data_IF_751501261741
#
_entry.id   IF_751501261741
#
_cell.length_a   1.000
_cell.length_b   1.000
_cell.length_c   1.000
_cell.angle_alpha   90.00
_cell.angle_beta   90.00
_cell.angle_gamma   90.00
#
_symmetry.space_group_name_H-M   'P 1'
#
loop_
_entity.id
_entity.type
_entity.pdbx_description
1 polymer ?
#
# COMPACT_ATOMS: atom_id res chain seq x y z
N UNK A 1 -0.56 6.77 8.90
CA UNK A 1 -0.32 6.43 7.62
C UNK A 1 0.60 5.73 7.29
N UNK A 2 0.93 4.45 6.58
CA UNK A 2 2.31 4.12 5.87
C UNK A 2 2.45 3.85 4.69
N UNK A 3 3.70 4.11 4.86
CA UNK A 3 4.85 3.96 3.03
C UNK A 3 5.39 2.67 3.06
N UNK A 4 6.33 2.59 1.90
CA UNK A 4 6.97 1.54 1.81
C UNK A 4 6.96 1.02 0.58
N UNK A 5 7.42 -0.87 0.74
CA UNK A 5 6.94 -1.57 -0.18
C UNK A 5 6.41 -2.70 0.00
N UNK A 6 6.56 -3.85 -0.18
CA UNK A 6 6.07 -5.06 0.10
C UNK A 6 6.14 -5.42 1.32
N UNK A 7 7.03 -4.88 2.58
CA UNK A 7 7.25 -5.02 3.78
C UNK A 7 6.41 -4.73 4.62
N UNK A 8 5.23 -3.35 3.83
CA UNK A 8 4.26 -2.62 4.61
C UNK A 8 2.63 -2.65 3.83
N UNK A 9 2.82 -3.12 2.32
CA UNK A 9 2.23 -3.14 1.40
C UNK A 9 0.98 -4.38 1.96
N UNK A 10 0.05 -3.38 2.61
CA UNK A 10 -1.72 -4.46 3.21
C UNK A 10 -2.62 -4.95 2.26
N UNK A 11 -2.23 -4.63 0.58
CA UNK A 11 -3.28 -4.85 -0.62
C UNK A 11 -3.13 -3.91 -1.37
N UNK A 12 -2.45 -3.03 -1.80
CA UNK A 12 -2.40 -2.06 -2.49
C UNK A 12 -1.97 -3.20 -4.17
N UNK A 13 -1.07 -3.72 -3.61
CA UNK A 13 -0.52 -5.35 -4.67
C UNK A 13 -1.58 -5.66 -6.17
N UNK A 14 -2.99 -6.22 -5.36
CA UNK A 14 -4.33 -6.26 -5.81
C UNK A 14 -4.94 -5.64 -6.23
N UNK A 15 -4.36 -4.52 -6.67
CA UNK A 15 -5.76 -3.16 -6.98
C UNK A 15 -4.29 -2.57 -8.27
N UNK A 16 -2.69 -3.29 -8.31
CA UNK A 16 -2.20 -2.35 -9.61
C UNK A 16 -1.73 -3.41 -10.51
N UNK A 17 -2.01 -3.05 -12.12
CA UNK A 17 -1.67 -4.29 -12.66
C UNK A 17 -0.48 -4.75 -13.12
N UNK A 18 0.61 -4.02 -12.54
CA UNK A 18 1.75 -4.48 -12.58
C UNK A 18 1.80 -5.47 -11.62
N UNK A 19 1.46 -6.17 -10.33
CA UNK A 19 1.30 -6.50 -9.21
C UNK A 19 0.16 -7.18 -8.54
N UNK A 20 -1.22 -7.15 -9.93
CA UNK A 20 -2.41 -7.96 -9.04
C UNK A 20 -2.29 -9.47 -9.40
N UNK A 21 -1.08 -10.09 -10.41
CA UNK A 21 -0.89 -11.26 -10.97
C UNK A 21 -0.02 -11.48 -10.07
N UNK A 22 1.00 -10.85 -9.26
CA UNK A 22 1.74 -11.73 -8.62
C UNK A 22 1.81 -12.63 -7.60
N UNK A 23 2.68 -13.12 -7.40
CA UNK A 23 2.98 -13.95 -6.16
C UNK A 23 1.74 -13.86 -4.95
N UNK A 24 1.70 -12.68 -4.33
CA UNK A 24 0.38 -12.42 -3.05
C UNK A 24 -0.68 -12.55 -3.63
N UNK A 25 -1.47 -12.75 -4.48
CA UNK A 25 -2.46 -12.80 -4.79
C UNK A 25 -2.96 -14.36 -4.76
N UNK A 26 -1.96 -15.67 -4.92
CA UNK A 26 -2.47 -16.65 -4.49
C UNK A 26 -1.83 -17.30 -3.12
N UNK A 27 -2.08 -18.43 -3.17
CA UNK A 27 -1.25 -19.56 -1.54
C UNK A 27 0.25 -19.93 -2.31
N UNK A 28 0.84 -19.79 -1.06
CA UNK A 28 0.84 -19.57 0.53
C UNK A 28 0.05 -17.83 1.17
N UNK A 29 0.09 -17.78 0.34
CA UNK A 29 0.11 -15.54 0.88
C UNK A 29 -1.26 -15.31 1.41
N UNK A 30 -1.45 -14.84 2.48
CA UNK A 30 -2.84 -14.37 3.66
C UNK A 30 -3.26 -16.04 4.22
N UNK A 31 -2.49 -17.44 4.19
CA UNK A 31 -3.25 -18.76 4.35
C UNK A 31 -3.27 -18.28 6.06
N UNK A 32 -2.57 -18.18 6.72
CA UNK A 32 -2.03 -18.52 8.39
C UNK A 32 -2.88 -17.50 9.14
N UNK A 33 -3.63 -16.44 8.68
CA UNK A 33 -4.18 -15.52 9.47
C UNK A 33 -5.57 -14.93 8.90
N UNK A 34 -5.09 -14.61 7.13
CA UNK A 34 -6.43 -13.99 6.30
C UNK A 34 -7.33 -15.20 6.40
N UNK A 35 -6.78 -16.83 5.84
CA UNK A 35 -7.60 -17.50 5.11
C UNK A 35 -7.46 -17.37 3.63
N UNK A 36 -6.94 -16.16 2.98
CA UNK A 36 -6.98 -15.79 1.61
C UNK A 36 -5.77 -15.25 1.30
N UNK A 37 -5.13 -14.94 -0.03
CA UNK A 37 -4.53 -13.76 -0.06
C UNK A 37 -5.27 -12.61 -0.32
N UNK A 38 -4.35 -12.09 0.50
CA UNK A 38 -4.62 -10.63 0.35
C UNK A 38 -3.87 -9.63 0.10
N UNK A 39 -2.87 -9.52 -1.07
CA UNK A 39 -1.86 -8.82 -1.50
C UNK A 39 -0.81 -8.35 -0.48
N UNK A 40 -0.77 -9.37 0.57
CA UNK A 40 0.65 -9.12 1.89
C UNK A 40 1.41 -9.90 1.25
N UNK A 41 2.58 -9.61 1.39
CA UNK A 41 4.02 -10.66 0.67
C UNK A 41 4.56 -11.70 2.17
N UNK A 42 3.47 -12.15 2.78
CA UNK A 42 3.31 -12.69 4.20
C UNK A 42 2.57 -14.17 4.19
N UNK A 43 2.29 -14.87 4.43
CA UNK A 43 1.12 -16.13 4.66
C UNK A 43 0.25 -15.48 6.05
N UNK A 44 0.57 -14.14 6.32
CA UNK A 44 -0.50 -13.43 6.99
C UNK A 44 0.08 -12.38 7.39
N UNK A 45 0.14 -12.02 8.20
CA UNK A 45 0.11 -10.18 8.92
C UNK A 45 1.26 -9.69 8.49
N UNK A 46 1.28 -8.56 8.64
CA UNK A 46 2.97 -8.18 8.09
C UNK A 46 3.20 -6.95 9.98
N UNK A 47 4.22 -6.32 9.85
CA UNK A 47 4.66 -5.87 11.24
C UNK A 47 3.65 -4.68 11.18
N UNK A 48 3.56 -4.03 10.36
CA UNK A 48 2.31 -3.11 10.19
C UNK A 48 1.18 -3.54 10.76
N UNK A 49 0.53 -4.42 10.57
CA UNK A 49 -0.75 -4.73 11.51
C UNK A 49 -0.61 -5.44 12.95
N UNK A 50 0.83 -5.64 12.94
CA UNK A 50 1.33 -5.90 14.95
C UNK A 50 1.42 -4.66 15.26
N UNK A 51 1.46 -3.53 14.93
CA UNK A 51 2.05 -2.19 15.11
C UNK A 51 0.51 -1.76 15.41
N UNK A 52 -0.64 -1.79 14.69
CA UNK A 52 -1.96 -1.59 14.88
C UNK A 52 -3.08 -2.29 15.79
N UNK A 53 -2.78 -3.14 15.24
CA UNK A 53 -3.45 -4.11 17.24
C UNK A 53 -2.88 -3.66 18.43
N UNK A 54 -1.56 -3.81 18.76
CA UNK A 54 -1.14 -3.10 19.69
C UNK A 54 -1.45 -1.92 20.56
N UNK A 55 -1.40 -1.16 19.08
CA UNK A 55 -2.18 0.34 19.71
C UNK A 55 -3.78 0.68 19.83
N UNK A 56 -4.36 -0.46 19.07
CA UNK A 56 -6.11 -0.74 19.43
C UNK A 56 -6.57 -0.08 18.31
N UNK A 57 -5.76 0.49 17.34
CA UNK A 57 -6.04 1.02 15.99
C UNK A 57 -6.61 0.09 14.78
N UNK A 58 -7.55 0.69 13.97
CA UNK A 58 -8.25 -0.56 12.66
C UNK A 58 -6.63 -0.40 11.71
N UNK A 59 -7.15 -1.56 10.74
CA UNK A 59 -6.07 -1.71 9.87
C UNK A 59 -5.95 -0.44 8.74
N UNK A 60 -4.79 -0.03 8.26
CA UNK A 60 -4.91 1.08 7.26
C UNK A 60 -5.62 0.35 6.11
N UNK A 61 -6.06 1.49 5.02
CA UNK A 61 -6.95 0.60 4.27
C UNK A 61 -5.50 1.22 2.51
N UNK A 62 -5.84 0.27 1.81
CA UNK A 62 -4.82 0.56 0.95
C UNK A 62 -5.48 1.29 0.06
N UNK A 63 -4.20 2.67 0.18
CA UNK A 63 -4.66 3.79 -0.98
C UNK A 63 -5.57 3.24 -2.30
N UNK A 64 -5.58 2.10 -3.01
CA UNK A 64 -5.56 1.86 -4.29
C UNK A 64 -7.24 1.26 -4.09
N UNK A 65 -7.34 0.89 -2.83
CA UNK A 65 -8.69 0.29 -2.38
C UNK A 65 -10.11 1.19 -2.12
N UNK A 66 -9.49 2.50 -1.46
CA UNK A 66 -10.40 3.32 -1.13
C UNK A 66 -11.06 4.11 -1.73
N UNK A 67 -12.27 4.78 -1.92
CA UNK A 67 -13.01 5.27 -2.83
C UNK A 67 -13.49 6.89 -2.55
N UNK A 68 -13.20 6.97 -1.19
CA UNK A 68 -13.89 7.96 -0.42
C UNK A 68 -13.32 8.87 0.79
N UNK A 69 -13.34 9.60 1.23
CA UNK A 69 -12.76 10.00 2.75
C UNK A 69 -12.89 9.05 3.88
N UNK A 70 -14.57 8.63 3.80
CA UNK A 70 -14.73 8.04 4.61
C UNK A 70 -13.90 6.57 4.99
N UNK A 71 -13.50 6.03 3.80
CA UNK A 71 -12.65 4.90 3.37
C UNK A 71 -11.13 5.07 4.23
N UNK A 72 -10.78 6.39 4.40
CA UNK A 72 -9.59 7.19 4.57
C UNK A 72 -9.48 7.46 5.80
N UNK A 73 -10.73 8.08 6.63
CA UNK A 73 -10.42 8.23 7.83
C UNK A 73 -10.02 7.50 9.36
N UNK A 74 -9.57 6.67 8.68
CA UNK A 74 -9.23 5.78 10.09
C UNK A 74 -7.51 5.24 9.55
N UNK A 75 -7.00 6.01 8.74
CA UNK A 75 -5.38 5.39 8.14
C UNK A 75 -5.64 5.31 6.63
N UNK A 76 -4.18 5.26 6.40
CA UNK A 76 -4.52 4.62 4.78
C UNK A 76 -2.65 4.28 4.94
N UNK A 77 -2.21 3.18 3.70
CA UNK A 77 -1.41 2.58 3.67
C UNK A 77 -0.89 3.23 2.06
N UNK A 78 -0.11 3.99 1.46
CA UNK A 78 0.48 3.98 0.24
C UNK A 78 1.68 2.80 0.07
N UNK A 79 1.85 2.24 0.79
CA UNK A 79 2.84 1.50 0.11
C UNK A 79 2.63 0.00 -1.03
N UNK A 80 3.26 -0.15 -1.95
CA UNK A 80 3.06 -1.67 -2.86
C UNK A 80 4.10 -2.08 -3.03
N UNK A 81 3.75 -3.02 -3.49
CA UNK A 81 4.61 -4.38 -3.33
C UNK A 81 5.73 -4.05 -4.28
N UNK A 82 6.81 -3.88 -4.60
CA UNK A 82 7.86 -3.83 -5.03
C UNK A 82 8.28 -1.91 -5.71
N UNK A 83 7.87 -1.16 -4.74
CA UNK A 83 8.07 0.44 -5.32
C UNK A 83 9.40 0.44 -4.17
N UNK A 84 9.70 1.63 -5.24
CA UNK A 84 11.78 2.10 -5.12
C UNK A 84 11.07 3.93 -4.18
N UNK A 85 12.39 3.70 -3.46
CA UNK A 85 12.61 4.97 -2.99
C UNK A 85 12.43 5.88 -3.84
N UNK A 86 13.38 6.11 -5.18
CA UNK A 86 13.65 7.05 -6.78
C UNK A 86 12.35 6.36 -7.70
N UNK A 87 12.45 7.69 -7.96
CA UNK A 87 11.88 7.74 -9.60
C UNK A 87 12.17 6.98 -10.75
N UNK A 88 11.28 6.56 -11.53
CA UNK A 88 12.43 5.54 -12.54
C UNK A 88 13.13 6.40 -13.13
N UNK A 89 13.26 7.57 -13.43
CA UNK A 89 14.47 8.24 -14.21
C UNK A 89 15.59 7.96 -13.62
N UNK A 90 15.90 7.93 -12.47
CA UNK A 90 16.63 7.48 -11.62
C UNK A 90 17.32 5.67 -12.29
N UNK A 91 16.53 5.28 -12.60
CA UNK A 91 17.36 3.78 -13.03
C UNK A 91 17.61 3.82 -14.46
N UNK A 92 16.48 4.31 -14.96
CA UNK A 92 16.65 4.44 -16.65
C UNK A 92 18.10 4.93 -16.99
N UNK A 93 18.37 6.44 -16.22
CA UNK A 93 20.01 6.84 -16.58
C UNK A 93 20.89 5.72 -16.09
N UNK A 94 20.63 4.56 -15.45
CA UNK A 94 21.35 3.18 -15.42
C UNK A 94 21.21 2.47 -16.06
N UNK A 95 20.29 2.21 -17.05
CA UNK A 95 19.63 1.18 -17.90
C UNK A 95 19.43 -0.13 -17.42
N UNK A 96 18.78 0.41 -15.74
CA UNK A 96 17.73 -0.37 -14.85
C UNK A 96 16.27 0.00 -15.39
N UNK A 97 15.71 -1.22 -15.01
CA UNK A 97 13.71 -0.77 -15.70
C UNK A 97 13.45 -1.15 -14.34
N UNK A 98 12.62 -0.15 -13.28
CA UNK A 98 11.42 -0.99 -12.36
C UNK A 98 10.73 -1.35 -12.70
N UNK A 99 10.57 -3.03 -11.83
CA UNK A 99 9.18 -3.59 -12.61
C UNK A 99 7.62 -2.90 -12.44
N UNK A 100 7.92 -2.07 -11.05
CA UNK A 100 6.73 -1.71 -10.72
C UNK A 100 6.76 -0.11 -10.89
N UNK A 101 5.54 0.50 -11.41
CA UNK A 101 5.95 2.03 -11.84
C UNK A 101 5.85 2.62 -10.48
N UNK A 102 5.85 2.27 -9.46
CA UNK A 102 5.50 3.47 -7.77
C UNK A 102 7.21 3.62 -7.31
N UNK A 103 6.75 5.02 -7.11
CA UNK A 103 8.21 5.61 -6.11
C UNK A 103 7.46 6.23 -4.83
N UNK A 104 8.31 6.23 -4.20
CA UNK A 104 7.96 7.54 -3.06
C UNK A 104 7.94 8.40 -3.59
N UNK A 105 7.91 9.18 -4.38
CA UNK A 105 7.07 10.33 -5.05
C UNK A 105 5.46 10.10 -5.43
N UNK A 106 5.08 9.03 -5.91
CA UNK A 106 4.00 8.44 -6.09
C UNK A 106 3.31 8.34 -4.82
N UNK A 107 3.74 7.86 -3.78
CA UNK A 107 3.10 7.68 -2.72
C UNK A 107 3.49 8.91 -1.82
N UNK A 108 4.02 9.42 -1.86
CA UNK A 108 3.96 11.26 -0.92
C UNK A 108 2.54 12.13 -1.90
N UNK A 109 2.40 12.19 -3.06
CA UNK A 109 1.25 12.72 -3.95
C UNK A 109 0.05 11.75 -3.17
N UNK A 110 0.51 10.70 -3.42
CA UNK A 110 -1.15 10.01 -3.16
C UNK A 110 -1.54 10.31 -1.50
N UNK A 111 -0.75 10.67 -0.82
CA UNK A 111 -0.92 11.45 0.89
C UNK A 111 -1.20 12.62 0.62
N UNK A 112 -0.80 13.51 -0.02
CA UNK A 112 -1.06 14.90 -0.17
C UNK A 112 -2.67 15.02 -0.72
N UNK A 113 -3.12 14.11 -1.86
CA UNK A 113 -4.30 13.78 -2.68
C UNK A 113 -5.67 13.88 -0.45
N UNK A 114 -5.10 12.28 -0.32
CA UNK A 114 -6.14 11.91 1.04
C UNK A 114 -5.55 13.06 2.00
N UNK A 115 -5.12 13.97 1.97
CA UNK A 115 -5.35 15.27 3.42
C UNK A 115 -5.99 16.29 2.66
N UNK A 116 -6.34 16.32 1.69
CA UNK A 116 -6.89 17.32 0.46
C UNK A 116 -8.21 17.01 0.93
N UNK A 117 -8.30 15.50 0.45
CA UNK A 117 -9.69 14.85 0.73
C UNK A 117 -10.26 15.05 1.67
N UNK A 118 -9.53 14.66 3.01
CA UNK A 118 -10.15 14.84 4.26
C UNK A 118 -10.38 15.96 5.00
N UNK A 119 -9.20 17.40 4.36
CA UNK A 119 -9.10 18.55 4.86
C UNK A 119 -10.79 18.86 4.10
N UNK A 120 -10.68 19.00 3.14
CA UNK A 120 -12.59 19.45 2.11
C UNK A 120 -14.01 18.88 2.89
N UNK A 121 -13.58 17.80 3.70
CA UNK A 121 -14.67 17.18 4.79
C UNK A 121 -15.41 18.21 5.63
N UNK A 122 -14.12 19.01 6.67
CA UNK A 122 -14.17 19.63 7.65
C UNK A 122 -14.45 21.23 7.37
N UNK A 123 -14.23 21.59 5.82
CA UNK A 123 -15.09 23.07 5.74
C UNK A 123 -16.55 23.28 5.13
N UNK A 124 -16.81 21.99 5.56
CA UNK A 124 -18.55 22.44 5.84
C UNK A 124 -19.17 22.13 6.52
#
# INVERSE_FOLDING_TARGET
FSFGDSLTDTGNSLHLAATRAGPSSRPPYGETFFRRPTGRASDGRLVVDFIAEALGVPHPTPYLAGKSAEDFRRGVNFAVGGATALGPDFFESRGLKPFVPVSFTNQATWFKNVLQLLGSVHSK
#
